data_IF_662267263916
#
_entry.id   IF_662267263916
#
_cell.length_a   1.000
_cell.length_b   1.000
_cell.length_c   1.000
_cell.angle_alpha   90.00
_cell.angle_beta   90.00
_cell.angle_gamma   90.00
#
_symmetry.space_group_name_H-M   'P 1'
#
loop_
_entity.id
_entity.type
_entity.pdbx_description
1 polymer ?
#
# COMPACT_ATOMS: atom_id res chain seq x y z
N UNK A 1 42.16 -20.14 38.02
CA UNK A 1 41.77 -21.23 37.33
C UNK A 1 41.98 -20.58 36.06
N UNK A 2 42.57 -20.79 34.65
CA UNK A 2 43.37 -19.46 33.93
C UNK A 2 41.88 -20.11 32.71
N UNK A 3 40.98 -19.10 31.84
CA UNK A 3 40.76 -19.30 30.58
C UNK A 3 40.75 -17.55 30.02
N UNK A 4 42.01 -17.31 29.09
CA UNK A 4 41.77 -16.78 28.20
C UNK A 4 41.07 -17.48 26.73
N UNK A 5 40.34 -17.19 26.20
CA UNK A 5 39.84 -17.11 24.64
C UNK A 5 39.59 -15.92 24.25
N UNK A 6 38.93 -14.83 23.56
CA UNK A 6 39.94 -15.33 22.30
C UNK A 6 39.50 -14.05 20.95
N UNK A 7 39.48 -12.99 20.39
CA UNK A 7 38.70 -12.36 19.78
C UNK A 7 39.60 -12.72 18.25
N UNK A 8 38.58 -13.13 17.62
CA UNK A 8 38.37 -13.39 16.22
C UNK A 8 38.07 -12.86 15.36
N UNK A 9 37.80 -10.92 15.44
CA UNK A 9 37.75 -10.40 14.06
C UNK A 9 38.55 -11.22 12.86
N UNK A 10 37.73 -11.81 12.06
CA UNK A 10 38.08 -12.41 10.45
C UNK A 10 38.23 -10.95 9.49
N UNK A 11 38.86 -9.75 9.43
CA UNK A 11 39.08 -9.13 8.54
C UNK A 11 39.34 -9.96 6.98
N UNK A 12 38.20 -10.05 6.39
CA UNK A 12 38.19 -10.38 5.11
C UNK A 12 38.97 -9.57 4.01
N UNK A 13 40.32 -9.61 3.98
CA UNK A 13 41.57 -8.93 2.97
C UNK A 13 40.90 -9.72 1.66
N UNK A 14 39.85 -8.72 0.98
CA UNK A 14 39.35 -8.93 -0.34
C UNK A 14 40.86 -8.91 -1.34
N UNK A 15 41.40 -10.19 -1.19
CA UNK A 15 42.97 -10.51 -2.42
C UNK A 15 42.52 -9.52 -3.56
N UNK A 16 43.39 -8.77 -4.38
CA UNK A 16 43.58 -8.21 -5.71
C UNK A 16 42.61 -8.80 -6.66
N UNK A 17 42.78 -10.69 -6.57
CA UNK A 17 42.25 -11.42 -7.47
C UNK A 17 40.60 -11.24 -7.36
N UNK A 18 39.92 -10.83 -6.36
CA UNK A 18 38.49 -10.89 -5.95
C UNK A 18 37.95 -9.61 -6.41
N UNK A 19 38.84 -8.55 -6.33
CA UNK A 19 38.08 -7.20 -6.59
C UNK A 19 38.63 -7.01 -8.16
N UNK A 20 39.17 -7.83 -8.90
CA UNK A 20 39.77 -7.85 -10.42
C UNK A 20 38.45 -8.83 -11.13
N UNK A 21 37.97 -10.04 -10.28
CA UNK A 21 36.31 -10.88 -10.36
C UNK A 21 35.24 -9.90 -10.61
N UNK A 22 35.25 -9.23 -9.41
CA UNK A 22 33.83 -8.29 -9.28
C UNK A 22 33.62 -7.37 -9.99
N UNK A 23 34.90 -6.26 -10.63
CA UNK A 23 35.29 -5.38 -11.44
C UNK A 23 34.64 -6.10 -12.77
N UNK A 24 34.84 -7.56 -12.91
CA UNK A 24 34.70 -7.80 -14.25
C UNK A 24 33.41 -8.05 -14.66
N UNK A 25 33.12 -8.58 -13.57
CA UNK A 25 31.61 -8.98 -13.84
C UNK A 25 30.39 -7.69 -13.73
N UNK A 26 31.16 -6.70 -12.90
CA UNK A 26 30.12 -5.14 -12.88
C UNK A 26 30.50 -4.73 -13.93
N UNK A 27 31.54 -4.90 -14.69
CA UNK A 27 31.14 -3.98 -16.36
C UNK A 27 30.78 -4.90 -17.26
N UNK A 28 31.03 -6.25 -17.43
CA UNK A 28 29.74 -7.07 -18.11
C UNK A 28 28.94 -7.42 -18.47
N UNK A 29 28.23 -7.21 -17.11
CA UNK A 29 26.90 -6.44 -17.17
C UNK A 29 26.39 -5.26 -17.10
N UNK A 30 27.40 -4.62 -17.00
CA UNK A 30 26.71 -3.00 -17.01
C UNK A 30 27.11 -2.96 -18.80
N UNK A 31 28.30 -3.28 -19.46
CA UNK A 31 27.92 -3.36 -21.08
C UNK A 31 26.88 -4.24 -21.93
N UNK A 32 26.42 -5.11 -21.00
CA UNK A 32 25.09 -5.99 -21.53
C UNK A 32 23.81 -5.65 -21.43
N UNK A 33 23.61 -4.81 -20.26
CA UNK A 33 22.16 -3.76 -19.93
C UNK A 33 22.76 -2.75 -20.52
N UNK A 34 23.76 -1.47 -20.94
CA UNK A 34 23.99 -0.51 -21.59
C UNK A 34 23.90 -0.48 -23.08
N UNK A 35 24.11 -2.04 -23.64
CA UNK A 35 24.17 -2.24 -25.54
C UNK A 35 22.11 -2.48 -25.18
N UNK A 36 21.52 -3.23 -24.42
CA UNK A 36 20.04 -3.93 -24.42
C UNK A 36 19.32 -2.39 -24.76
N UNK A 37 19.35 -1.29 -23.91
CA UNK A 37 18.41 -0.06 -23.70
C UNK A 37 19.12 0.89 -24.55
N UNK A 38 20.53 1.01 -25.70
CA UNK A 38 21.15 1.93 -26.18
C UNK A 38 20.56 1.54 -27.71
N UNK A 39 20.17 0.25 -27.93
CA UNK A 39 19.78 -0.17 -29.18
C UNK A 39 17.99 -0.24 -29.41
N UNK A 40 17.27 0.45 -28.59
CA UNK A 40 16.00 0.43 -28.99
C UNK A 40 15.31 2.08 -28.68
N UNK A 41 16.55 2.69 -29.14
CA UNK A 41 16.30 4.38 -29.54
C UNK A 41 16.75 4.44 -30.79
N UNK A 42 16.23 4.87 -31.85
CA UNK A 42 16.56 5.19 -32.94
C UNK A 42 15.50 4.06 -34.23
N UNK A 43 15.31 4.46 -35.58
CA UNK A 43 14.87 5.26 -35.97
C UNK A 43 13.17 6.08 -36.22
N UNK A 44 13.46 7.48 -36.53
CA UNK A 44 12.20 8.12 -37.00
C UNK A 44 12.51 8.16 -38.45
N UNK A 45 11.28 9.09 -39.29
CA UNK A 45 11.56 9.32 -40.53
C UNK A 45 10.87 8.70 -42.21
N UNK A 46 9.79 9.37 -42.58
CA UNK A 46 9.06 9.39 -43.37
C UNK A 46 8.24 8.77 -44.81
N UNK A 47 7.77 8.86 -45.51
CA UNK A 47 6.73 9.26 -46.08
C UNK A 47 6.02 8.39 -47.07
N UNK A 48 4.73 8.32 -47.53
CA UNK A 48 3.76 8.22 -49.36
C UNK A 48 2.88 7.26 -49.17
N UNK A 49 1.67 8.12 -49.13
CA UNK A 49 0.65 7.33 -49.97
C UNK A 49 -0.53 5.97 -49.64
N UNK A 50 -1.67 7.05 -49.89
CA UNK A 50 -3.06 6.52 -50.43
C UNK A 50 -3.60 4.85 -49.81
N UNK A 51 -4.98 5.38 -49.56
CA UNK A 51 -6.13 4.51 -49.58
C UNK A 51 -6.01 3.08 -49.81
N UNK A 52 -6.58 2.62 -48.92
CA UNK A 52 -7.99 1.44 -49.24
C UNK A 52 -8.43 0.71 -48.11
N UNK A 53 -10.17 1.05 -47.60
CA UNK A 53 -10.70 1.02 -47.05
C UNK A 53 -10.64 -0.95 -46.01
N UNK A 54 -10.11 -1.20 -44.41
CA UNK A 54 -10.45 -2.49 -44.16
C UNK A 54 -10.66 -2.51 -42.85
N UNK A 55 -11.65 -3.22 -42.54
CA UNK A 55 -12.44 -2.88 -41.22
C UNK A 55 -12.07 -2.96 -39.77
N UNK A 56 -12.61 -2.44 -38.79
CA UNK A 56 -11.85 -2.51 -37.30
C UNK A 56 -11.84 -3.67 -36.26
N UNK A 57 -10.67 -4.31 -36.41
CA UNK A 57 -10.41 -4.98 -35.43
C UNK A 57 -9.81 -4.84 -34.48
N UNK A 58 -10.96 -4.59 -33.82
CA UNK A 58 -10.71 -4.14 -32.28
C UNK A 58 -10.28 -5.36 -31.50
N UNK A 59 -9.29 -4.75 -31.11
CA UNK A 59 -8.38 -5.97 -30.43
C UNK A 59 -8.81 -5.77 -28.73
N UNK A 60 -9.25 -6.90 -27.81
CA UNK A 60 -9.59 -6.88 -26.71
C UNK A 60 -8.69 -6.64 -25.96
N UNK A 61 -8.14 -5.89 -25.04
CA UNK A 61 -7.57 -5.59 -23.92
C UNK A 61 -7.08 -7.27 -23.53
N UNK A 62 -6.19 -7.93 -23.19
CA UNK A 62 -6.16 -8.95 -22.35
C UNK A 62 -6.62 -8.62 -21.27
N UNK A 63 -7.47 -9.06 -20.69
CA UNK A 63 -7.98 -9.20 -19.12
C UNK A 63 -7.04 -10.39 -18.47
N UNK A 64 -6.04 -9.71 -17.53
CA UNK A 64 -5.42 -10.45 -16.99
C UNK A 64 -6.68 -11.19 -15.64
N UNK A 65 -5.84 -12.08 -15.59
CA UNK A 65 -7.22 -13.28 -14.53
C UNK A 65 -7.62 -12.31 -13.13
N UNK A 66 -9.05 -12.42 -12.82
CA UNK A 66 -9.40 -12.16 -12.20
C UNK A 66 -8.85 -12.26 -10.78
N UNK A 67 -7.84 -12.44 -10.22
CA UNK A 67 -7.52 -13.62 -9.06
C UNK A 67 -7.05 -12.60 -7.95
N UNK A 68 -7.23 -12.19 -6.81
CA UNK A 68 -6.45 -10.80 -5.62
C UNK A 68 -6.74 -9.87 -6.03
N UNK A 69 -7.35 -9.21 -6.55
CA UNK A 69 -7.93 -7.68 -6.24
C UNK A 69 -8.72 -7.80 -4.68
N UNK A 70 -7.76 -7.45 -3.43
CA UNK A 70 -9.06 -7.17 -2.29
C UNK A 70 -9.44 -6.28 -2.47
N UNK A 71 -10.37 -6.19 -1.25
CA UNK A 71 -11.84 -5.20 -1.05
C UNK A 71 -11.32 -3.89 -1.43
N UNK A 72 -10.29 -3.77 -1.15
CA UNK A 72 -9.66 -1.93 -1.86
C UNK A 72 -8.75 -2.36 -2.35
N UNK A 73 -9.03 -2.25 -3.95
CA UNK A 73 -7.94 -2.65 -4.33
C UNK A 73 -6.68 -1.43 -4.91
N UNK A 74 -5.57 -1.54 -5.31
CA UNK A 74 -4.86 -0.76 -5.32
C UNK A 74 -4.92 0.49 -6.81
N UNK A 75 -5.22 1.78 -6.82
CA UNK A 75 -4.76 2.40 -7.66
C UNK A 75 -4.54 3.62 -7.70
N UNK A 76 -3.78 3.98 -8.93
CA UNK A 76 -2.95 4.96 -9.30
C UNK A 76 -3.48 6.49 -9.80
N UNK A 77 -5.34 6.36 -9.58
CA UNK A 77 -5.92 7.37 -9.84
C UNK A 77 -5.62 8.64 -9.02
N UNK A 78 -5.14 10.07 -9.72
CA UNK A 78 -4.45 11.14 -9.25
C UNK A 78 -5.49 12.35 -9.16
N UNK A 79 -6.95 11.76 -9.63
CA UNK A 79 -7.93 13.31 -9.40
C UNK A 79 -8.45 13.67 -8.71
N UNK A 80 -8.60 13.03 -7.53
CA UNK A 80 -8.91 13.55 -6.25
C UNK A 80 -7.89 14.15 -5.35
N UNK A 81 -8.62 14.54 -3.80
CA UNK A 81 -7.75 15.39 -2.52
C UNK A 81 -6.36 14.60 -2.30
N UNK A 82 -7.07 12.95 -2.39
CA UNK A 82 -5.41 11.89 -1.97
C UNK A 82 -4.49 11.88 -2.21
N UNK A 83 -4.31 13.07 -3.45
CA UNK A 83 -2.82 13.11 -4.44
C UNK A 83 -2.07 13.65 -3.03
N UNK A 84 -2.80 14.45 -2.33
CA UNK A 84 -1.72 15.37 -1.47
C UNK A 84 -1.26 14.59 0.00
N UNK A 85 -0.22 14.94 0.00
CA UNK A 85 0.57 13.95 1.39
C UNK A 85 -0.08 14.25 2.42
N UNK A 86 -0.93 15.89 2.58
CA UNK A 86 -1.00 15.75 4.13
C UNK A 86 -2.53 15.35 4.14
N UNK A 87 -3.20 14.93 5.12
CA UNK A 87 -4.72 15.04 5.02
C UNK A 87 -5.20 16.02 5.05
N UNK A 88 -6.64 16.18 4.21
CA UNK A 88 -7.91 17.51 4.30
C UNK A 88 -7.80 18.11 5.95
N UNK A 89 -8.02 18.98 6.05
CA UNK A 89 -8.39 20.07 7.08
C UNK A 89 -9.80 19.99 7.67
N UNK A 90 -10.54 19.15 6.63
CA UNK A 90 -11.84 19.14 6.83
C UNK A 90 -12.52 17.53 6.95
N UNK A 91 -11.96 16.71 7.04
CA UNK A 91 -12.27 15.91 7.27
C UNK A 91 -12.04 15.20 9.18
N UNK A 92 -11.89 15.89 9.77
CA UNK A 92 -11.99 15.62 11.34
C UNK A 92 -12.53 14.55 12.46
N UNK A 93 -10.99 13.18 12.89
CA UNK A 93 -11.72 12.63 13.26
C UNK A 93 -11.74 12.90 15.63
N UNK A 94 -13.10 12.24 15.58
CA UNK A 94 -13.21 12.84 16.52
C UNK A 94 -13.17 11.69 18.22
N UNK A 95 -13.77 10.45 18.10
CA UNK A 95 -13.51 9.25 18.23
C UNK A 95 -13.10 7.87 17.97
N UNK A 96 -12.69 7.49 18.43
CA UNK A 96 -12.33 5.47 17.99
C UNK A 96 -12.52 4.80 18.54
N UNK A 97 -13.53 3.72 18.43
CA UNK A 97 -14.04 2.74 18.89
C UNK A 97 -13.13 1.64 17.98
N UNK A 98 -11.84 0.85 18.79
CA UNK A 98 -10.86 0.15 18.25
C UNK A 98 -10.93 -1.27 19.03
N UNK A 99 -11.20 -2.34 18.03
CA UNK A 99 -11.19 -3.71 18.52
C UNK A 99 -10.28 -4.68 17.52
N UNK A 100 -9.17 -4.67 18.98
CA UNK A 100 -8.30 -5.78 17.90
C UNK A 100 -8.05 -6.97 18.58
N UNK A 101 -7.88 -8.27 18.05
CA UNK A 101 -7.73 -9.87 18.04
C UNK A 101 -6.59 -10.46 17.29
N UNK A 102 -5.50 -10.54 18.44
CA UNK A 102 -4.27 -10.53 18.19
C UNK A 102 -4.57 -12.68 17.77
N UNK A 103 -3.70 -13.71 16.94
CA UNK A 103 -3.71 -14.96 16.93
C UNK A 103 -2.02 -15.17 16.94
N UNK A 104 -1.21 -14.93 18.55
CA UNK A 104 -0.29 -14.91 18.21
C UNK A 104 0.65 -15.71 17.88
N UNK A 105 -0.30 -17.47 17.76
CA UNK A 105 0.80 -18.49 17.26
C UNK A 105 0.67 -18.40 16.11
N UNK A 106 -0.11 -17.42 14.97
CA UNK A 106 -0.59 -17.27 13.57
C UNK A 106 0.45 -16.37 13.08
N UNK A 107 1.12 -15.32 13.85
CA UNK A 107 1.57 -14.13 13.68
C UNK A 107 0.26 -13.33 12.77
N UNK A 108 -0.69 -13.31 13.10
CA UNK A 108 -1.86 -12.56 12.57
C UNK A 108 -2.37 -11.68 13.79
N UNK A 109 -3.43 -10.71 13.14
CA UNK A 109 -4.10 -9.80 13.74
C UNK A 109 -5.64 -9.83 13.00
N UNK A 110 -6.42 -9.56 13.39
CA UNK A 110 -7.70 -8.92 12.84
C UNK A 110 -7.97 -8.06 13.88
N UNK A 111 -9.11 -6.97 13.17
CA UNK A 111 -9.73 -6.01 14.05
C UNK A 111 -11.07 -5.28 13.28
N UNK A 112 -11.30 -4.37 14.32
CA UNK A 112 -12.45 -3.51 13.53
C UNK A 112 -12.42 -2.07 14.53
N UNK A 113 -12.81 -0.98 13.54
CA UNK A 113 -12.47 0.17 14.17
C UNK A 113 -13.86 0.86 13.63
N UNK A 114 -14.49 1.35 14.55
CA UNK A 114 -15.34 2.90 14.12
C UNK A 114 -15.20 4.18 14.49
N UNK A 115 -15.04 4.71 13.56
CA UNK A 115 -14.18 6.76 13.74
C UNK A 115 -15.46 7.42 13.72
N UNK A 116 -15.61 8.21 14.86
CA UNK A 116 -16.54 9.01 14.59
C UNK A 116 -16.02 10.41 14.13
N UNK A 117 -16.72 10.93 13.04
CA UNK A 117 -15.93 12.01 11.63
C UNK A 117 -16.76 12.98 11.96
N UNK A 118 -16.13 14.45 12.09
CA UNK A 118 -16.82 15.56 11.67
C UNK A 118 -16.23 16.55 10.41
N UNK A 119 -17.45 16.21 9.61
CA UNK A 119 -16.84 16.55 8.39
C UNK A 119 -17.48 18.41 8.19
N UNK A 120 -16.45 19.01 7.56
CA UNK A 120 -16.82 20.74 7.66
C UNK A 120 -16.43 21.13 6.58
N UNK A 121 -16.70 20.35 5.23
CA UNK A 121 -16.86 20.90 4.39
C UNK A 121 -17.53 19.49 3.09
N UNK A 122 -18.24 20.25 2.14
CA UNK A 122 -18.82 18.96 1.01
C UNK A 122 -17.75 18.33 0.38
N UNK A 123 -17.69 16.80 0.49
CA UNK A 123 -16.92 15.88 0.00
C UNK A 123 -18.17 14.50 -0.08
N UNK A 124 -17.03 14.04 -1.67
CA UNK A 124 -17.43 12.79 -2.38
C UNK A 124 -16.50 11.54 -1.92
N UNK A 125 -15.47 11.60 -0.38
CA UNK A 125 -14.47 10.93 -0.84
C UNK A 125 -13.58 10.97 0.77
N UNK A 126 -13.65 10.32 1.69
CA UNK A 126 -13.01 10.15 2.52
C UNK A 126 -11.58 9.51 2.29
N UNK A 127 -10.98 9.87 3.18
CA UNK A 127 -9.12 8.95 3.14
C UNK A 127 -8.95 9.51 4.60
N UNK A 128 -7.87 7.72 4.90
CA UNK A 128 -6.85 8.26 5.64
C UNK A 128 -5.83 7.14 5.87
N UNK A 129 -4.76 7.24 6.50
CA UNK A 129 -3.82 5.90 6.96
C UNK A 129 -3.98 4.96 6.87
N UNK A 130 -3.49 4.20 5.84
CA UNK A 130 -3.23 2.24 6.10
C UNK A 130 -2.35 2.36 5.37
N UNK A 131 -1.23 1.21 6.06
CA UNK A 131 -0.13 0.53 5.18
C UNK A 131 0.05 -0.57 5.93
N UNK A 132 0.19 -1.56 4.93
CA UNK A 132 0.58 -3.65 5.04
C UNK A 132 -0.24 -3.98 5.80
N UNK A 133 -1.76 -3.31 6.41
CA UNK A 133 -2.83 -3.90 6.51
C UNK A 133 -3.92 -3.86 5.66
N UNK A 134 -4.68 -4.67 5.58
CA UNK A 134 -5.20 -5.05 4.48
C UNK A 134 -7.02 -4.46 5.08
N UNK A 135 -7.86 -4.03 4.11
CA UNK A 135 -9.36 -3.66 4.42
C UNK A 135 -10.26 -5.41 4.32
N UNK A 136 -10.42 -6.24 5.01
CA UNK A 136 -11.51 -7.25 4.89
C UNK A 136 -12.73 -7.23 4.20
N UNK A 137 -13.35 -5.96 4.49
CA UNK A 137 -14.56 -5.94 4.24
C UNK A 137 -14.98 -4.23 3.89
N UNK A 138 -16.14 -4.16 3.16
CA UNK A 138 -16.02 -2.97 2.46
C UNK A 138 -16.66 -1.76 3.42
N UNK A 139 -15.96 -0.98 3.61
CA UNK A 139 -16.24 0.47 4.59
C UNK A 139 -17.82 0.47 4.46
N UNK A 140 -17.96 0.71 5.85
CA UNK A 140 -19.72 0.70 6.03
C UNK A 140 -19.43 2.43 7.11
N UNK A 141 -20.03 3.61 5.75
CA UNK A 141 -20.22 4.68 6.23
C UNK A 141 -22.04 5.17 6.65
N UNK A 142 -21.88 5.61 7.81
CA UNK A 142 -23.32 5.84 8.46
C UNK A 142 -23.13 7.48 8.70
N UNK A 143 -24.37 8.27 8.41
CA UNK A 143 -24.66 9.46 8.35
C UNK A 143 -24.85 9.94 10.22
N UNK A 144 -25.11 11.21 10.19
CA UNK A 144 -25.43 11.54 11.97
C UNK A 144 -26.59 11.17 12.47
N UNK A 145 -27.28 10.67 11.44
CA UNK A 145 -28.81 10.38 11.46
C UNK A 145 -28.97 8.83 11.74
N UNK A 146 -27.97 8.27 11.52
CA UNK A 146 -27.48 6.65 11.25
C UNK A 146 -28.25 5.92 10.11
N UNK A 147 -28.33 6.61 9.33
CA UNK A 147 -28.71 6.14 7.53
C UNK A 147 -27.19 5.84 7.25
N UNK A 148 -26.98 4.98 6.61
CA UNK A 148 -26.02 4.17 6.34
C UNK A 148 -25.67 5.07 4.60
N UNK A 149 -24.71 5.37 4.07
CA UNK A 149 -24.00 5.78 3.10
C UNK A 149 -23.97 4.86 2.05
N UNK A 150 -24.27 5.40 0.93
CA UNK A 150 -23.79 4.32 -0.13
C UNK A 150 -22.21 4.20 -0.42
N UNK A 151 -21.40 3.57 -0.17
CA UNK A 151 -20.00 3.62 -0.51
C UNK A 151 -20.07 3.05 -2.43
N UNK A 152 -19.31 3.68 -3.23
CA UNK A 152 -19.21 3.64 -4.93
C UNK A 152 -17.93 2.60 -4.78
N UNK A 153 -17.23 2.86 -4.02
CA UNK A 153 -15.76 1.73 -4.21
C UNK A 153 -15.07 2.17 -2.65
N UNK A 154 -13.98 1.36 -2.59
CA UNK A 154 -12.65 1.81 -1.78
C UNK A 154 -11.80 1.68 -2.28
N UNK A 155 -9.95 2.03 -2.71
CA UNK A 155 -8.86 1.88 -3.32
C UNK A 155 -8.40 2.23 -2.33
N UNK A 156 -6.53 1.82 -2.31
CA UNK A 156 -5.59 2.05 -1.73
C UNK A 156 -5.05 3.02 -2.44
N UNK A 157 -4.55 4.13 -2.15
CA UNK A 157 -3.59 5.04 -2.98
C UNK A 157 -2.10 4.72 -2.27
N UNK A 158 -0.95 3.91 -2.57
CA UNK A 158 0.08 3.63 -2.25
C UNK A 158 1.35 4.82 -1.94
N UNK A 159 1.03 5.85 -2.97
CA UNK A 159 1.87 6.73 -3.01
C UNK A 159 2.18 7.88 -1.75
N UNK A 160 1.44 7.53 -1.06
CA UNK A 160 1.12 8.26 0.23
C UNK A 160 -0.16 7.77 1.52
N UNK A 161 0.61 6.40 1.51
CA UNK A 161 -0.15 5.43 2.24
C UNK A 161 -1.45 5.52 2.74
N UNK A 162 -3.09 5.72 2.01
CA UNK A 162 -4.21 5.72 2.17
C UNK A 162 -4.86 4.66 1.82
N UNK A 163 -5.81 4.57 2.32
CA UNK A 163 -6.94 4.25 1.62
C UNK A 163 -8.09 5.16 1.84
N UNK A 164 -8.66 5.04 0.30
CA UNK A 164 -9.66 6.25 0.07
C UNK A 164 -11.50 5.23 -0.23
N UNK A 165 -12.44 5.92 0.56
CA UNK A 165 -13.44 5.75 0.12
C UNK A 165 -14.40 6.42 -0.68
N UNK A 166 -15.27 6.29 -1.32
CA UNK A 166 -15.67 6.69 -2.24
C UNK A 166 -17.00 6.52 -2.21
N UNK A 167 -18.10 7.88 -1.96
CA UNK A 167 -19.75 7.95 -1.93
C UNK A 167 -20.06 7.95 -3.22
N UNK A 168 -21.24 7.55 -3.22
CA UNK A 168 -22.56 7.74 -4.41
C UNK A 168 -22.98 9.29 -4.37
N UNK A 169 -23.32 9.80 -3.03
CA UNK A 169 -23.55 11.28 -2.65
C UNK A 169 -22.30 12.09 -1.53
N UNK A 170 -22.83 12.97 -2.02
CA UNK A 170 -21.42 14.18 -1.70
C UNK A 170 -22.45 14.29 0.18
N UNK A 171 -21.19 14.33 0.59
CA UNK A 171 -21.27 14.60 2.51
C UNK A 171 -21.29 15.75 2.64
N UNK A 172 -22.23 15.87 3.28
CA UNK A 172 -22.90 17.87 3.86
C UNK A 172 -22.09 17.87 5.38
N UNK A 173 -21.42 19.09 5.43
CA UNK A 173 -20.59 19.58 6.63
C UNK A 173 -21.63 18.92 7.97
N UNK A 174 -21.50 18.79 8.75
CA UNK A 174 -22.09 18.23 10.17
C UNK A 174 -21.94 19.61 11.14
N UNK A 175 -21.18 20.65 10.90
CA UNK A 175 -20.55 21.57 12.05
C UNK A 175 -21.30 21.14 13.42
N UNK A 176 -20.58 20.02 13.99
CA UNK A 176 -20.19 19.84 15.21
C UNK A 176 -22.09 18.89 15.80
N UNK A 177 -23.08 19.42 14.92
CA UNK A 177 -24.31 18.54 15.12
C UNK A 177 -24.28 17.17 14.50
N UNK A 178 -24.12 16.25 15.31
CA UNK A 178 -23.80 14.96 15.29
C UNK A 178 -22.58 14.25 14.25
N UNK A 179 -22.11 13.16 14.42
CA UNK A 179 -20.83 12.78 14.00
C UNK A 179 -21.80 11.55 12.73
N UNK A 180 -20.78 11.42 11.24
CA UNK A 180 -20.23 10.86 10.55
C UNK A 180 -19.54 9.29 11.09
N UNK A 181 -20.00 8.28 11.03
CA UNK A 181 -19.30 6.71 11.73
C UNK A 181 -19.00 5.91 10.25
N UNK A 182 -17.74 5.69 10.12
CA UNK A 182 -16.83 5.22 9.20
C UNK A 182 -16.50 3.62 10.27
N UNK A 183 -16.94 2.70 9.74
CA UNK A 183 -16.56 1.63 9.89
C UNK A 183 -15.75 0.48 9.05
N UNK A 184 -14.56 0.44 9.79
CA UNK A 184 -13.53 -0.76 8.54
C UNK A 184 -13.38 -1.88 9.17
N UNK A 185 -13.26 -2.96 8.47
CA UNK A 185 -12.61 -4.19 9.29
C UNK A 185 -11.44 -4.21 8.61
N UNK A 186 -10.30 -5.28 8.94
CA UNK A 186 -9.12 -5.17 8.43
C UNK A 186 -8.15 -6.23 9.26
N UNK A 187 -7.25 -6.91 8.38
CA UNK A 187 -6.41 -7.60 9.10
C UNK A 187 -4.75 -7.21 9.01
N UNK A 188 -3.56 -7.76 9.58
CA UNK A 188 -2.56 -7.50 9.27
C UNK A 188 -1.75 -8.62 10.01
N UNK A 189 -0.53 -8.46 9.85
CA UNK A 189 0.38 -9.63 10.71
C UNK A 189 1.23 -9.19 11.58
N UNK A 190 1.58 -9.80 12.34
CA UNK A 190 3.06 -9.54 13.82
C UNK A 190 3.87 -9.60 13.63
N UNK A 191 4.62 -10.28 12.62
CA UNK A 191 5.87 -10.57 12.18
C UNK A 191 6.16 -9.79 11.40
N UNK A 192 7.48 -10.24 11.24
CA UNK A 192 8.48 -9.17 9.95
C UNK A 192 8.96 -7.68 10.17
N UNK A 193 8.19 -6.91 11.32
CA UNK A 193 8.20 -5.51 11.55
C UNK A 193 8.68 -5.44 12.97
N UNK A 194 9.31 -4.41 13.35
CA UNK A 194 9.84 -3.68 14.50
C UNK A 194 8.64 -2.76 14.74
N UNK A 195 8.00 -2.25 13.87
CA UNK A 195 6.83 -1.08 14.15
C UNK A 195 5.69 -1.34 13.76
N UNK A 196 4.69 -0.43 14.12
CA UNK A 196 3.03 -1.05 14.15
C UNK A 196 2.60 -2.26 15.50
N UNK A 197 1.89 -2.74 14.88
CA UNK A 197 1.65 -3.93 15.86
C UNK A 197 2.57 -4.96 15.86
N UNK A 198 2.92 -5.40 16.21
CA UNK A 198 3.93 -6.82 16.00
C UNK A 198 4.06 -7.43 17.60
N UNK A 199 4.81 -8.87 17.40
CA UNK A 199 4.84 -9.98 18.48
C UNK A 199 6.53 -9.84 18.58
N UNK A 200 6.99 -10.14 20.10
CA UNK A 200 8.07 -10.63 20.26
C UNK A 200 8.28 -11.29 21.22
N UNK A 201 9.13 -12.05 21.47
CA UNK A 201 9.21 -13.56 22.12
C UNK A 201 10.50 -13.03 23.21
N UNK A 202 10.01 -14.02 24.66
CA UNK A 202 11.37 -13.82 25.17
C UNK A 202 11.47 -15.07 26.06
N UNK A 203 12.04 -15.28 27.02
CA UNK A 203 12.39 -16.89 27.60
C UNK A 203 12.60 -16.60 28.51
N UNK A 204 11.08 -17.85 29.35
CA UNK A 204 11.06 -18.14 30.73
C UNK A 204 11.42 -19.49 31.32
N UNK A 205 12.29 -19.79 32.08
CA UNK A 205 12.57 -21.40 32.83
C UNK A 205 12.80 -22.46 31.42
N UNK A 206 13.46 -21.39 30.45
CA UNK A 206 14.25 -22.49 29.17
C UNK A 206 12.86 -22.29 28.39
N UNK A 207 11.75 -22.04 28.36
CA UNK A 207 10.47 -21.82 27.35
C UNK A 207 10.39 -20.69 26.64
N UNK A 208 10.68 -20.70 25.13
CA UNK A 208 10.67 -19.41 24.26
C UNK A 208 8.67 -19.26 24.53
N UNK A 209 8.58 -17.78 25.00
CA UNK A 209 7.09 -17.30 25.43
C UNK A 209 7.17 -16.35 24.38
#
# INVERSE_FOLDING_TARGET
MILEEGEGSKRYCIKRKHVAIICAVVVGVGLIVGLSVGLTRSCDSTDGGQGTTQAPSHRPPTLSPPQDQGVCPASEDESGGWKNFRLPDFINPVHYDLEVKPLLEEDTYTGSVNISINVSSPTRNLWLHLRETRITQLPVLRKPSGEQVKVRRCFEYKKQEYVVVETEEELAPNDGKGLYHLTMEFAGQLNGSLVGFYRTTYVEKGQIK
#
